data_IF_163923725440
#
_entry.id   IF_163923725440
#
_cell.length_a   1.000
_cell.length_b   1.000
_cell.length_c   1.000
_cell.angle_alpha   90.00
_cell.angle_beta   90.00
_cell.angle_gamma   90.00
#
_symmetry.space_group_name_H-M   'P 1'
#
loop_
_entity.id
_entity.type
_entity.pdbx_description
1 polymer ?
#
# COMPACT_ATOMS: atom_id res chain seq x y z
N UNK A 1 -26.86 7.13 -1.74
CA UNK A 1 -26.36 7.09 -3.19
C UNK A 1 -24.76 6.53 -2.80
N UNK A 2 -24.54 5.25 -3.49
CA UNK A 2 -23.05 4.96 -3.72
C UNK A 2 -22.31 5.28 -2.63
N UNK A 3 -22.59 4.89 -1.46
CA UNK A 3 -21.56 4.74 -0.30
C UNK A 3 -20.72 3.82 -0.13
N UNK A 4 -20.80 2.30 -0.90
CA UNK A 4 -20.30 0.88 -0.88
C UNK A 4 -19.24 0.22 -1.60
N UNK A 5 -19.20 1.04 -2.55
CA UNK A 5 -18.22 0.84 -4.30
C UNK A 5 -17.07 0.75 -3.22
N UNK A 6 -16.40 0.84 -2.14
CA UNK A 6 -15.22 1.47 -1.90
C UNK A 6 -14.35 0.02 -1.83
N UNK A 7 -14.90 -1.09 -1.80
CA UNK A 7 -13.87 -2.38 -1.06
C UNK A 7 -13.09 -3.05 -2.52
N UNK A 8 -13.83 -3.14 -3.57
CA UNK A 8 -14.04 -4.28 -4.99
C UNK A 8 -12.21 -3.99 -5.53
N UNK A 9 -11.45 -2.88 -5.69
CA UNK A 9 -10.69 -2.53 -6.12
C UNK A 9 -8.92 -2.65 -5.50
N UNK A 10 -9.32 -1.52 -4.07
CA UNK A 10 -8.23 -1.45 -3.05
C UNK A 10 -7.93 -2.80 -2.33
N UNK A 11 -9.13 -3.61 -2.22
CA UNK A 11 -8.73 -5.20 -0.64
C UNK A 11 -8.51 -6.13 -2.17
N UNK A 12 -8.32 -5.69 -3.56
CA UNK A 12 -7.22 -7.18 -4.54
C UNK A 12 -5.59 -6.26 -4.43
N UNK A 13 -5.06 -5.40 -3.42
CA UNK A 13 -3.86 -4.63 -3.12
C UNK A 13 -3.52 -5.13 -1.42
N UNK A 14 -2.99 -6.02 -1.24
CA UNK A 14 -2.12 -6.49 -0.33
C UNK A 14 -2.68 -6.03 1.56
N UNK A 15 -2.20 -7.22 2.39
CA UNK A 15 -2.29 -7.51 3.65
C UNK A 15 -0.98 -8.73 4.45
N UNK A 16 -1.01 -8.44 5.22
CA UNK A 16 -0.11 -9.28 5.96
C UNK A 16 -0.35 -9.43 7.58
N UNK A 17 -0.96 -9.91 8.06
CA UNK A 17 -0.71 -10.05 9.74
C UNK A 17 0.64 -11.04 9.80
N UNK A 18 1.20 -10.58 10.68
CA UNK A 18 2.73 -11.04 11.15
C UNK A 18 2.11 -12.40 12.14
N UNK A 19 3.15 -13.27 12.04
CA UNK A 19 2.62 -14.72 12.63
C UNK A 19 4.17 -14.83 13.40
N UNK A 20 4.90 -15.01 14.53
CA UNK A 20 5.71 -15.24 15.13
C UNK A 20 6.90 -15.80 15.28
N UNK A 21 7.83 -14.61 14.86
CA UNK A 21 9.46 -15.16 14.93
C UNK A 21 9.66 -14.91 16.42
N UNK A 22 9.78 -16.34 17.21
CA UNK A 22 10.02 -16.15 18.43
C UNK A 22 11.46 -16.28 18.73
N UNK A 23 12.15 -15.28 18.85
CA UNK A 23 13.32 -15.03 18.80
C UNK A 23 13.62 -15.36 20.59
N UNK A 24 13.91 -16.57 20.96
CA UNK A 24 14.20 -16.86 21.99
C UNK A 24 15.97 -16.22 22.38
N UNK A 25 16.18 -15.00 23.07
CA UNK A 25 17.31 -14.71 23.46
C UNK A 25 17.54 -13.96 25.11
N UNK A 26 18.05 -14.33 25.94
CA UNK A 26 18.59 -14.60 27.56
C UNK A 26 19.36 -13.63 27.62
N UNK A 27 19.18 -12.34 27.79
CA UNK A 27 20.41 -11.21 27.64
C UNK A 27 20.12 -10.24 28.55
N UNK A 28 20.84 -10.55 29.91
CA UNK A 28 19.99 -9.27 30.78
C UNK A 28 21.56 -8.01 30.65
N UNK A 29 20.94 -6.87 30.20
CA UNK A 29 21.63 -5.75 29.85
C UNK A 29 21.02 -4.84 29.81
N UNK A 30 20.60 -3.86 30.86
CA UNK A 30 19.45 -2.56 30.81
C UNK A 30 20.52 -1.66 30.05
N UNK A 31 20.50 -1.47 28.32
CA UNK A 31 20.79 -0.29 28.03
C UNK A 31 19.70 -0.03 26.65
N UNK A 32 18.57 -0.37 26.79
CA UNK A 32 17.57 0.48 25.64
C UNK A 32 17.99 1.12 25.29
N UNK A 33 19.15 1.25 24.40
CA UNK A 33 19.82 1.90 22.95
C UNK A 33 18.63 2.05 22.51
N UNK A 34 17.68 2.89 21.45
CA UNK A 34 16.60 2.74 20.49
C UNK A 34 17.44 2.50 19.53
N UNK A 35 17.66 1.17 18.83
CA UNK A 35 18.11 0.41 17.82
C UNK A 35 17.43 1.44 16.57
N UNK A 36 17.94 2.45 16.14
CA UNK A 36 17.64 3.61 14.89
C UNK A 36 18.35 2.68 14.18
N UNK A 37 17.27 1.70 12.91
CA UNK A 37 17.63 1.29 11.79
C UNK A 37 18.79 1.84 11.00
N UNK A 38 18.58 2.80 10.89
CA UNK A 38 19.54 4.13 10.10
C UNK A 38 20.73 4.31 11.18
N UNK A 39 21.12 3.93 12.29
CA UNK A 39 22.16 5.18 12.98
C UNK A 39 21.63 6.14 13.50
N UNK A 40 22.55 7.13 13.95
CA UNK A 40 22.68 8.16 14.51
C UNK A 40 22.45 9.24 13.20
N UNK A 41 21.04 9.31 12.81
CA UNK A 41 20.57 10.20 11.50
C UNK A 41 20.50 11.56 12.74
N UNK A 42 21.23 12.68 11.89
CA UNK A 42 21.17 13.95 12.38
C UNK A 42 20.12 14.50 11.90
N UNK A 43 19.87 16.40 12.23
CA UNK A 43 19.33 16.91 11.61
C UNK A 43 18.01 17.12 12.16
N UNK A 44 16.97 17.57 11.07
CA UNK A 44 15.84 18.55 11.59
C UNK A 44 14.63 17.74 11.07
N UNK A 45 14.01 17.15 12.11
CA UNK A 45 12.65 16.53 12.07
C UNK A 45 11.52 17.52 11.16
N UNK A 46 11.13 16.76 9.92
CA UNK A 46 9.87 17.51 9.31
C UNK A 46 9.07 16.50 9.05
N UNK A 47 7.44 16.71 9.04
CA UNK A 47 6.49 15.94 9.25
C UNK A 47 5.36 16.39 7.98
N UNK A 48 4.91 15.94 7.54
CA UNK A 48 4.05 15.48 6.48
C UNK A 48 2.79 14.90 6.26
N UNK A 49 1.97 15.39 6.13
CA UNK A 49 0.69 14.86 5.56
C UNK A 49 0.51 13.92 4.12
N UNK A 50 0.54 12.82 3.78
CA UNK A 50 0.26 12.13 2.67
C UNK A 50 -1.10 13.04 2.31
N UNK A 51 -1.06 13.61 1.21
CA UNK A 51 -2.41 14.20 0.38
C UNK A 51 -2.99 14.18 -0.83
N UNK A 52 -1.90 13.09 -1.29
CA UNK A 52 -2.40 12.16 -2.83
C UNK A 52 -1.84 11.23 -2.66
N UNK A 53 -2.47 9.78 -3.08
CA UNK A 53 -2.05 8.76 -3.27
C UNK A 53 -2.63 8.28 -4.81
N UNK A 54 -1.93 8.07 -5.72
CA UNK A 54 -2.32 7.55 -6.96
C UNK A 54 -1.80 6.10 -7.12
N UNK A 55 -2.51 5.34 -7.32
CA UNK A 55 -2.32 3.78 -8.25
C UNK A 55 -2.07 4.01 -9.83
N UNK A 56 -1.42 3.52 -10.28
CA UNK A 56 -1.23 3.71 -11.48
C UNK A 56 -2.31 2.48 -12.24
N UNK A 57 -2.84 3.46 -13.35
CA UNK A 57 -4.04 3.04 -14.04
C UNK A 57 -3.35 1.99 -15.34
N UNK A 58 -2.38 2.43 -15.67
CA UNK A 58 -1.50 1.72 -17.41
C UNK A 58 0.40 1.71 -16.93
N UNK A 59 0.57 0.59 -16.99
CA UNK A 59 1.93 0.62 -17.16
C UNK A 59 2.85 1.72 -18.38
N UNK A 60 2.19 2.21 -19.13
CA UNK A 60 2.98 3.17 -20.04
C UNK A 60 3.30 4.53 -18.80
N UNK A 61 2.49 4.82 -17.60
CA UNK A 61 2.78 5.28 -16.72
C UNK A 61 4.33 5.52 -16.19
N UNK A 62 4.72 4.74 -15.93
CA UNK A 62 5.65 4.34 -15.51
C UNK A 62 5.90 4.44 -14.37
N UNK A 63 5.42 4.44 -13.08
CA UNK A 63 5.26 4.62 -11.68
C UNK A 63 5.04 3.14 -11.12
N UNK A 64 6.41 2.83 -10.38
CA UNK A 64 7.23 1.86 -9.71
C UNK A 64 8.52 1.96 -9.98
N UNK A 65 9.56 1.22 -9.31
CA UNK A 65 10.71 0.95 -9.35
C UNK A 65 10.97 0.00 -9.76
N UNK A 66 12.71 -0.33 -10.34
CA UNK A 66 13.58 -1.40 -10.58
C UNK A 66 14.29 -1.92 -9.27
N UNK A 67 13.18 -3.14 -8.85
CA UNK A 67 13.52 -3.55 -7.58
C UNK A 67 14.48 -4.87 -7.16
N UNK A 68 14.57 -5.73 -8.22
CA UNK A 68 15.91 -6.34 -8.55
C UNK A 68 16.64 -6.58 -9.15
N UNK A 69 16.90 -5.10 -10.05
CA UNK A 69 18.21 -4.72 -10.81
C UNK A 69 18.47 -4.95 -12.00
N UNK A 70 17.44 -5.14 -12.64
CA UNK A 70 17.30 -5.66 -13.85
C UNK A 70 17.11 -4.67 -14.81
N UNK A 71 16.62 -3.34 -14.64
CA UNK A 71 17.14 -2.18 -15.55
C UNK A 71 15.76 -1.78 -16.05
N UNK A 72 14.45 -2.42 -15.43
CA UNK A 72 13.11 -2.44 -15.55
C UNK A 72 12.75 -1.75 -14.50
N UNK A 73 11.55 -1.34 -14.91
CA UNK A 73 10.52 -0.50 -13.86
C UNK A 73 9.23 -1.61 -13.56
N UNK A 74 9.60 -2.51 -12.27
CA UNK A 74 8.66 -3.05 -11.72
C UNK A 74 7.48 -2.61 -10.78
N UNK A 75 6.14 -2.73 -11.86
CA UNK A 75 4.94 -2.52 -10.87
C UNK A 75 4.09 -3.44 -11.75
N UNK A 76 3.80 -4.34 -11.27
CA UNK A 76 2.70 -5.42 -11.28
C UNK A 76 1.20 -4.78 -10.90
N UNK A 77 1.30 -3.98 -10.34
CA UNK A 77 0.01 -3.39 -9.84
C UNK A 77 -0.65 -2.73 -11.18
N UNK A 78 -0.23 -1.86 -11.67
CA UNK A 78 -0.45 -1.47 -13.16
C UNK A 78 -1.26 -2.02 -14.29
N UNK A 79 -0.60 -3.76 -14.09
CA UNK A 79 -1.41 -3.94 -14.93
C UNK A 79 -2.54 -5.09 -14.49
N UNK A 80 -2.93 -4.87 -13.22
CA UNK A 80 -3.98 -5.20 -12.83
C UNK A 80 -5.20 -4.32 -12.60
N UNK A 81 -4.69 -3.22 -12.14
CA UNK A 81 -5.53 -1.88 -12.69
C UNK A 81 -5.77 -1.40 -13.94
N UNK A 82 -5.09 -2.01 -15.17
CA UNK A 82 -5.68 -1.41 -16.85
C UNK A 82 -6.41 -3.19 -16.89
N UNK A 83 -6.04 -4.11 -16.52
CA UNK A 83 -7.28 -5.44 -16.38
C UNK A 83 -8.14 -4.97 -16.02
N UNK A 84 -8.64 -4.86 -14.72
CA UNK A 84 -9.65 -4.87 -14.09
C UNK A 84 -10.56 -3.32 -14.53
N UNK A 85 -10.18 -2.29 -15.30
CA UNK A 85 -10.74 -0.87 -15.56
C UNK A 85 -11.30 -1.24 -16.95
N UNK A 86 -10.37 -2.29 -17.75
CA UNK A 86 -10.95 -2.49 -19.16
C UNK A 86 -12.12 -3.08 -18.91
N UNK A 87 -12.24 -4.34 -17.95
CA UNK A 87 -13.39 -4.57 -17.32
C UNK A 87 -14.50 -3.72 -17.32
N UNK A 88 -14.54 -2.96 -16.18
CA UNK A 88 -15.25 -1.77 -15.57
C UNK A 88 -14.59 -0.65 -14.98
N UNK A 89 -15.09 0.54 -15.17
CA UNK A 89 -14.62 1.96 -15.03
C UNK A 89 -15.14 2.05 -13.15
N UNK A 90 -16.11 1.19 -12.66
CA UNK A 90 -16.12 0.98 -11.48
C UNK A 90 -15.43 0.18 -10.72
N UNK A 91 -14.04 -0.13 -11.39
CA UNK A 91 -12.96 -0.65 -10.74
C UNK A 91 -12.06 0.52 -10.52
N UNK A 92 -12.30 2.07 -10.85
CA UNK A 92 -11.01 3.14 -10.59
C UNK A 92 -10.94 2.94 -8.84
N UNK A 93 -9.69 2.75 -8.45
CA UNK A 93 -9.37 3.32 -7.27
C UNK A 93 -9.04 4.99 -6.76
N UNK A 94 -8.53 5.55 -7.85
CA UNK A 94 -8.06 6.27 -7.35
C UNK A 94 -8.93 7.39 -7.17
N UNK A 95 -10.36 8.17 -7.41
CA UNK A 95 -11.27 9.04 -7.00
C UNK A 95 -11.41 7.94 -5.50
N UNK A 96 -11.56 7.36 -5.38
CA UNK A 96 -11.96 6.86 -4.32
C UNK A 96 -11.51 6.92 -3.30
N UNK A 97 -9.69 6.74 -3.08
CA UNK A 97 -8.56 6.97 -2.10
C UNK A 97 -8.40 8.96 -2.38
N UNK A 98 -8.91 9.58 -3.61
CA UNK A 98 -9.11 10.78 -2.99
C UNK A 98 -9.73 11.24 -2.09
N UNK A 99 -11.29 10.74 -2.23
CA UNK A 99 -12.33 11.15 -1.26
C UNK A 99 -11.97 11.04 0.16
N UNK A 100 -11.81 9.70 0.31
CA UNK A 100 -11.04 9.03 1.74
C UNK A 100 -10.25 10.08 2.29
N UNK A 101 -8.67 10.34 1.61
CA UNK A 101 -8.19 11.36 1.56
C UNK A 101 -9.02 13.22 2.09
N UNK A 102 -9.37 13.22 1.50
CA UNK A 102 -10.09 14.58 1.65
C UNK A 102 -11.30 14.72 2.57
N UNK A 103 -12.17 13.64 3.03
CA UNK A 103 -13.01 13.72 4.36
C UNK A 103 -12.07 12.84 5.51
N UNK A 104 -11.12 13.29 5.93
CA UNK A 104 -10.51 12.69 6.83
C UNK A 104 -10.22 10.60 6.89
N UNK A 105 -10.49 10.22 6.44
CA UNK A 105 -11.49 8.98 6.84
C UNK A 105 -9.94 8.06 6.71
N UNK A 106 -8.61 8.17 6.06
CA UNK A 106 -7.92 7.86 5.88
C UNK A 106 -6.79 9.26 5.72
N UNK A 107 -5.59 9.16 6.86
CA UNK A 107 -4.65 9.94 6.97
C UNK A 107 -2.69 8.84 7.30
N UNK A 108 -1.88 8.94 6.31
CA UNK A 108 -1.03 8.81 5.68
C UNK A 108 -0.02 9.59 6.52
N UNK A 109 0.85 9.86 7.54
CA UNK A 109 1.26 10.60 7.89
C UNK A 109 3.32 10.19 7.78
N UNK A 110 4.33 11.39 7.07
CA UNK A 110 5.56 10.55 7.11
C UNK A 110 6.20 11.46 8.12
N UNK A 111 7.27 11.50 8.39
CA UNK A 111 8.46 11.77 9.66
C UNK A 111 9.56 11.68 8.17
N UNK A 112 10.26 12.96 8.36
CA UNK A 112 11.89 12.90 7.11
C UNK A 112 13.03 13.61 8.19
N UNK A 113 13.71 12.61 9.14
CA UNK A 113 15.25 13.23 9.71
C UNK A 113 16.18 13.92 8.58
N UNK A 114 16.66 14.80 8.34
CA UNK A 114 17.27 15.28 7.29
C UNK A 114 17.71 16.63 7.59
N UNK A 115 19.71 16.51 7.42
CA UNK A 115 20.26 17.64 8.05
C UNK A 115 20.16 18.63 6.59
N UNK A 116 20.65 18.34 5.47
CA UNK A 116 19.88 19.67 4.38
C UNK A 116 18.87 18.30 2.84
N UNK A 117 18.71 19.17 2.32
CA UNK A 117 18.16 18.91 1.27
C UNK A 117 18.64 18.81 0.00
N UNK A 118 19.53 19.77 -0.29
CA UNK A 118 20.54 19.67 -1.26
C UNK A 118 22.05 18.91 -1.04
N UNK A 119 22.17 17.64 -0.11
CA UNK A 119 23.23 16.84 0.06
C UNK A 119 23.46 16.45 1.42
N UNK A 120 22.56 15.37 1.55
CA UNK A 120 22.42 14.34 3.06
C UNK A 120 23.04 13.15 2.72
N UNK A 121 23.67 12.35 2.77
CA UNK A 121 24.11 10.73 2.67
C UNK A 121 23.78 10.37 4.09
N UNK A 122 22.78 11.01 4.85
CA UNK A 122 22.32 9.54 6.10
C UNK A 122 20.81 10.68 6.24
N UNK A 123 19.88 9.84 5.72
CA UNK A 123 18.50 10.66 6.59
C UNK A 123 17.85 8.89 6.86
N UNK A 124 16.67 9.68 7.38
CA UNK A 124 15.76 8.54 7.69
C UNK A 124 14.61 9.01 7.49
N UNK A 125 13.54 8.46 6.67
CA UNK A 125 11.85 8.44 6.54
C UNK A 125 11.38 7.74 7.41
N UNK A 126 10.48 7.89 8.17
CA UNK A 126 9.09 7.09 8.47
C UNK A 126 8.01 7.26 8.15
N UNK A 127 7.15 6.52 7.64
CA UNK A 127 5.41 6.20 7.30
C UNK A 127 4.92 5.84 8.27
N UNK A 128 3.89 6.23 8.38
CA UNK A 128 2.90 5.93 9.63
C UNK A 128 1.45 6.26 9.50
N UNK A 129 0.88 5.73 10.50
CA UNK A 129 -1.09 6.16 10.59
C UNK A 129 -1.14 7.34 11.19
N UNK A 130 -2.16 7.67 11.56
CA UNK A 130 -2.55 8.91 12.14
C UNK A 130 -4.29 9.14 11.90
N UNK A 131 -4.52 9.69 12.60
CA UNK A 131 -5.75 11.07 12.16
C UNK A 131 -5.93 11.92 12.74
N UNK A 132 -6.67 12.36 11.26
CA UNK A 132 -6.47 14.30 11.34
C UNK A 132 -7.70 14.91 12.62
N UNK A 133 -6.85 15.92 13.42
CA UNK A 133 -7.60 16.23 14.95
C UNK A 133 -7.57 18.16 14.60
N UNK A 134 -7.53 18.38 13.66
CA UNK A 134 -8.15 20.42 13.59
C UNK A 134 -9.74 19.78 13.35
N UNK A 135 -9.86 21.34 13.22
CA UNK A 135 -11.35 21.76 13.38
C UNK A 135 -12.04 21.43 12.21
N UNK A 136 -11.39 21.32 10.96
CA UNK A 136 -12.07 22.05 9.72
C UNK A 136 -11.24 20.73 8.64
N UNK A 137 -11.59 19.91 7.89
CA UNK A 137 -11.07 18.76 6.61
C UNK A 137 -10.42 20.62 6.16
N UNK A 138 -10.98 21.80 5.65
CA UNK A 138 -10.25 22.65 4.76
C UNK A 138 -9.08 22.79 5.13
N UNK A 139 -8.51 22.68 6.19
CA UNK A 139 -7.57 23.01 6.69
C UNK A 139 -6.72 21.81 6.91
N UNK A 140 -6.86 20.22 6.96
CA UNK A 140 -5.87 19.31 6.26
C UNK A 140 -4.48 19.15 5.78
N UNK A 141 -4.89 19.92 4.38
CA UNK A 141 -3.63 19.63 3.38
C UNK A 141 -2.94 20.91 2.84
N UNK A 142 -3.11 22.21 3.73
CA UNK A 142 -3.00 23.74 3.45
C UNK A 142 -1.75 23.69 3.82
N UNK A 143 -1.18 22.94 4.61
CA UNK A 143 0.59 23.05 5.30
C UNK A 143 0.30 23.62 6.65
N UNK A 144 -1.10 23.70 7.39
CA UNK A 144 -1.08 24.02 8.77
C UNK A 144 -1.51 22.90 9.35
N UNK A 145 -2.40 21.82 8.56
CA UNK A 145 -3.19 20.31 9.65
C UNK A 145 -3.00 19.60 10.66
N UNK A 146 -3.26 19.73 11.59
CA UNK A 146 -2.68 18.58 12.81
C UNK A 146 -3.19 17.53 12.45
N UNK A 147 -2.57 16.61 13.10
CA UNK A 147 -2.54 15.20 12.96
C UNK A 147 -1.79 14.23 14.63
N UNK A 148 -2.68 13.42 14.61
CA UNK A 148 -1.79 12.50 15.68
C UNK A 148 -1.54 11.34 14.73
N UNK A 149 -0.31 10.69 16.00
CA UNK A 149 -0.02 9.47 15.19
C UNK A 149 -1.00 8.27 15.77
N UNK A 150 -1.48 7.67 14.95
CA UNK A 150 -2.14 6.32 15.81
C UNK A 150 -1.12 6.01 16.54
N UNK A 151 -1.16 5.91 17.89
CA UNK A 151 0.00 4.80 18.88
C UNK A 151 -0.17 3.17 18.96
N UNK A 152 -1.23 3.03 17.72
CA UNK A 152 -1.92 1.00 17.92
C UNK A 152 -1.66 0.59 16.57
N UNK A 153 -1.17 1.67 15.28
CA UNK A 153 -0.68 1.34 14.51
C UNK A 153 0.50 0.73 14.46
N UNK A 154 1.26 -0.49 14.09
CA UNK A 154 2.06 -0.89 13.99
C UNK A 154 2.92 0.44 13.32
N UNK A 155 4.46 0.95 13.91
CA UNK A 155 5.39 2.13 12.91
C UNK A 155 5.38 1.56 11.87
N UNK A 156 4.38 2.63 10.86
CA UNK A 156 5.02 1.77 9.63
C UNK A 156 5.90 1.34 8.71
N UNK A 157 6.78 1.90 9.34
CA UNK A 157 8.20 1.58 8.49
C UNK A 157 9.45 2.81 9.06
N UNK A 158 10.66 2.52 9.50
CA UNK A 158 12.03 3.27 9.38
C UNK A 158 12.59 3.17 8.05
N UNK A 159 12.29 4.00 6.74
CA UNK A 159 13.47 4.04 5.52
C UNK A 159 14.73 4.42 5.79
N UNK A 160 16.45 3.72 5.67
CA UNK A 160 17.19 4.60 5.43
C UNK A 160 17.54 5.00 4.11
N UNK A 161 18.44 5.98 3.81
CA UNK A 161 18.61 6.39 2.75
C UNK A 161 19.56 7.67 2.63
N UNK A 162 19.41 8.44 1.18
CA UNK A 162 20.40 9.91 1.29
C UNK A 162 19.57 10.79 0.43
N UNK A 163 19.81 11.83 0.52
CA UNK A 163 19.32 13.16 -0.23
C UNK A 163 20.04 13.83 -1.40
N UNK A 164 19.81 13.97 -2.58
CA UNK A 164 21.17 14.18 -3.51
C UNK A 164 20.42 15.80 -3.98
N UNK A 165 21.13 16.76 -4.71
CA UNK A 165 20.88 18.03 -5.16
C UNK A 165 19.91 18.88 -4.97
N UNK A 166 18.53 18.79 -5.53
CA UNK A 166 17.74 19.67 -5.25
C UNK A 166 16.88 18.83 -4.25
N UNK A 167 16.58 17.83 -3.08
CA UNK A 167 15.72 17.15 -2.70
C UNK A 167 15.36 16.04 -3.19
N UNK A 168 16.31 15.21 -4.07
CA UNK A 168 16.11 14.00 -4.35
C UNK A 168 16.49 12.84 -3.65
N UNK A 169 15.33 12.51 -3.00
CA UNK A 169 15.48 11.14 -2.02
C UNK A 169 15.30 10.02 -2.87
N UNK A 170 16.50 9.14 -2.13
CA UNK A 170 16.80 7.88 -2.29
C UNK A 170 16.68 7.43 -1.02
N UNK A 171 15.70 6.29 -0.85
CA UNK A 171 15.63 5.59 0.61
C UNK A 171 15.33 3.81 0.29
N UNK A 172 15.90 3.42 1.40
CA UNK A 172 15.50 2.10 0.88
C UNK A 172 16.66 0.91 0.94
N UNK A 173 16.52 0.10 1.31
CA UNK A 173 15.54 -0.96 0.98
C UNK A 173 15.00 -1.18 2.64
N UNK A 174 13.62 -1.52 2.70
CA UNK A 174 13.01 -1.72 3.88
C UNK A 174 11.59 -2.51 4.13
N UNK A 175 11.37 -3.02 5.08
CA UNK A 175 9.61 -3.20 5.03
C UNK A 175 9.12 -1.82 5.40
N UNK A 176 7.77 -1.86 4.71
CA UNK A 176 7.00 -0.49 4.53
C UNK A 176 5.17 -0.92 5.11
N UNK A 177 4.75 -1.22 6.13
CA UNK A 177 3.66 -1.31 6.25
C UNK A 177 2.46 -0.90 5.80
N UNK A 178 1.16 -0.81 5.88
CA UNK A 178 0.21 -0.04 5.66
C UNK A 178 -0.93 -0.19 5.66
N UNK A 179 -1.69 -0.07 6.50
CA UNK A 179 -3.18 -0.32 6.56
C UNK A 179 -4.14 0.52 5.90
N UNK A 180 -4.92 0.18 5.05
CA UNK A 180 -5.75 0.47 3.87
C UNK A 180 -7.68 -0.05 4.65
N UNK A 181 -7.95 1.07 4.55
CA UNK A 181 -9.66 1.05 5.12
C UNK A 181 -10.34 0.64 3.63
N UNK A 182 -10.63 -0.64 3.71
CA UNK A 182 -11.57 -1.21 2.53
C UNK A 182 -13.06 -1.05 2.74
N UNK A 183 -13.54 -1.02 3.83
CA UNK A 183 -15.01 -0.93 3.96
C UNK A 183 -15.01 -0.27 5.55
N UNK A 184 -15.32 0.26 6.23
CA UNK A 184 -16.23 0.74 7.17
C UNK A 184 -15.70 0.03 8.41
N UNK A 185 -15.66 -1.41 8.53
CA UNK A 185 -15.25 -2.15 9.43
C UNK A 185 -14.28 -3.12 9.12
N UNK A 186 -13.66 -3.04 7.85
CA UNK A 186 -12.10 -4.13 7.61
C UNK A 186 -11.43 -3.10 7.02
N UNK A 187 -10.09 -3.33 7.92
CA UNK A 187 -8.66 -2.49 7.15
C UNK A 187 -7.94 -3.87 6.80
N UNK A 188 -7.07 -3.18 6.26
CA UNK A 188 -6.43 -4.49 5.38
C UNK A 188 -4.87 -4.00 5.28
N UNK A 189 -3.93 -4.73 6.21
CA UNK A 189 -2.93 -4.42 6.44
C UNK A 189 -1.56 -4.52 5.58
N UNK A 190 -1.23 -4.27 4.70
CA UNK A 190 -0.21 -4.33 3.55
C UNK A 190 1.63 -4.58 4.66
N UNK A 191 2.31 -5.95 4.13
CA UNK A 191 3.65 -5.07 4.28
C UNK A 191 4.34 -5.23 2.71
N UNK A 192 4.73 -3.91 2.15
CA UNK A 192 5.85 -4.03 1.23
C UNK A 192 7.23 -4.20 1.95
N UNK A 193 7.76 -5.56 1.19
CA UNK A 193 8.85 -5.64 1.35
C UNK A 193 9.87 -5.17 0.62
N UNK A 194 10.90 -5.13 0.77
CA UNK A 194 12.44 -4.50 -0.05
C UNK A 194 11.70 -2.81 -0.45
N UNK A 195 11.02 -2.25 -0.11
CA UNK A 195 10.38 -1.24 -0.12
C UNK A 195 11.39 -0.16 -0.40
N UNK A 196 11.60 1.06 -1.26
CA UNK A 196 12.04 2.06 -1.90
C UNK A 196 11.24 2.94 -1.75
N UNK A 197 11.73 4.58 -1.39
CA UNK A 197 11.04 5.35 -1.59
C UNK A 197 12.25 6.26 -2.30
N UNK A 198 11.44 6.93 -3.66
CA UNK A 198 12.36 7.91 -4.45
C UNK A 198 11.05 9.05 -5.13
N UNK A 199 11.76 10.10 -5.41
CA UNK A 199 11.02 11.09 -5.69
C UNK A 199 11.82 12.61 -5.03
N UNK A 200 10.95 13.87 -4.92
CA UNK A 200 11.66 14.85 -4.25
C UNK A 200 10.92 15.35 -3.07
N UNK A 201 11.49 16.02 -2.56
CA UNK A 201 11.30 16.27 -1.19
C UNK A 201 12.01 18.11 -0.72
N UNK A 202 10.95 18.63 0.46
CA UNK A 202 11.34 19.74 0.34
C UNK A 202 10.89 20.02 2.04
N UNK A 203 11.20 21.40 2.69
CA UNK A 203 10.81 21.62 4.16
C UNK A 203 8.93 22.08 4.08
N UNK A 204 8.77 21.77 2.70
CA UNK A 204 7.20 22.41 1.90
C UNK A 204 6.66 21.14 1.87
N UNK A 205 7.34 20.20 1.18
CA UNK A 205 6.39 18.95 0.92
C UNK A 205 6.83 17.70 0.53
N UNK A 206 6.86 16.63 0.04
CA UNK A 206 6.44 15.70 -0.81
C UNK A 206 6.30 16.18 -2.09
N UNK A 207 6.91 15.49 -3.55
CA UNK A 207 6.80 15.76 -4.83
C UNK A 207 6.82 14.91 -5.25
N UNK A 208 5.90 14.61 -6.46
CA UNK A 208 5.80 12.96 -6.81
C UNK A 208 7.29 11.69 -6.56
N UNK A 209 7.00 11.80 -5.39
CA UNK A 209 7.45 10.42 -5.03
C UNK A 209 6.34 9.31 -5.28
N UNK A 210 7.53 8.24 -5.43
CA UNK A 210 7.10 6.76 -5.88
C UNK A 210 7.63 6.44 -4.61
N UNK A 211 6.34 5.51 -3.61
CA UNK A 211 6.71 4.47 -2.86
C UNK A 211 6.48 2.76 -3.54
N UNK A 212 7.44 2.00 -3.91
CA UNK A 212 7.37 0.48 -4.74
C UNK A 212 8.00 -0.17 -3.35
N UNK A 213 7.46 -1.21 -3.64
CA UNK A 213 7.67 -2.77 -2.93
C UNK A 213 7.37 -4.38 -3.15
N UNK A 214 7.60 -5.02 -2.35
CA UNK A 214 7.05 -6.67 -2.83
C UNK A 214 6.52 -6.71 -2.26
N UNK A 215 5.23 -7.87 -2.26
CA UNK A 215 4.52 -8.14 -1.91
C UNK A 215 4.68 -9.93 -1.88
N UNK A 216 4.63 -11.08 -1.13
CA UNK A 216 4.76 -12.32 -1.16
C UNK A 216 3.42 -12.90 -1.43
N UNK A 217 3.84 -13.77 -2.67
CA UNK A 217 2.65 -14.43 -3.18
C UNK A 217 1.83 -15.25 -1.98
N UNK A 218 2.52 -15.91 -0.98
CA UNK A 218 2.05 -16.39 0.29
C UNK A 218 0.72 -15.20 0.96
N UNK A 219 1.24 -14.03 1.46
CA UNK A 219 0.63 -13.25 1.98
C UNK A 219 -0.33 -12.58 0.57
N UNK A 220 -0.63 -12.81 -0.62
CA UNK A 220 -1.53 -12.74 -1.29
C UNK A 220 -2.50 -13.55 -1.15
N UNK A 221 -2.13 -15.03 -1.28
CA UNK A 221 -2.82 -16.23 -1.20
C UNK A 221 -3.96 -16.12 0.00
N UNK A 222 -2.84 -16.06 1.41
CA UNK A 222 -3.59 -16.82 2.53
C UNK A 222 -4.10 -15.51 3.42
N UNK A 223 -4.27 -14.20 2.86
CA UNK A 223 -4.50 -13.10 3.93
C UNK A 223 -5.23 -12.24 3.22
N UNK A 224 -4.91 -12.03 1.82
CA UNK A 224 -4.93 -10.86 0.97
C UNK A 224 -6.42 -11.13 -0.01
N UNK A 225 -6.34 -12.15 -0.24
CA UNK A 225 -7.74 -12.68 -0.81
C UNK A 225 -8.66 -12.71 -0.17
N UNK A 226 -8.45 -13.77 0.59
CA UNK A 226 -9.53 -14.02 1.70
C UNK A 226 -10.21 -12.86 2.35
N UNK A 227 -9.30 -11.96 2.94
CA UNK A 227 -10.10 -10.47 2.81
C UNK A 227 -10.99 -9.91 1.60
N UNK A 228 -10.45 -10.01 0.86
CA UNK A 228 -10.68 -9.46 -0.42
C UNK A 228 -12.26 -10.21 -0.45
N UNK A 229 -12.68 -11.46 -0.50
CA UNK A 229 -13.77 -12.28 -0.48
C UNK A 229 -14.84 -11.90 0.18
N UNK A 230 -14.24 -12.20 1.39
CA UNK A 230 -15.12 -11.69 2.29
C UNK A 230 -16.08 -10.44 2.47
N UNK A 231 -15.11 -9.17 1.86
CA UNK A 231 -15.66 -7.98 1.41
C UNK A 231 -16.31 -7.34 0.86
N UNK A 232 -16.29 -8.56 -0.72
CA UNK A 232 -16.78 -8.00 -1.79
C UNK A 232 -18.17 -9.05 -1.58
N UNK A 233 -17.92 -10.22 -0.94
CA UNK A 233 -19.59 -10.81 -0.90
C UNK A 233 -20.38 -10.04 0.54
N UNK A 234 -19.64 -8.76 1.21
CA UNK A 234 -20.66 -8.23 1.73
C UNK A 234 -21.07 -6.89 1.17
N UNK A 235 -20.57 -6.41 0.27
CA UNK A 235 -20.71 -5.83 -0.55
C UNK A 235 -22.22 -6.41 -1.37
N UNK A 236 -21.75 -7.40 -2.10
CA UNK A 236 -22.80 -8.25 -3.03
C UNK A 236 -24.09 -8.40 -2.26
N UNK A 237 -24.44 -8.65 -0.60
CA UNK A 237 -24.94 -9.23 0.03
C UNK A 237 -26.01 -7.39 0.35
N UNK A 238 -25.34 -6.36 0.48
CA UNK A 238 -25.91 -5.16 0.77
C UNK A 238 -26.49 -4.79 -0.18
N UNK A 239 -26.12 -5.10 -1.57
CA UNK A 239 -26.52 -4.05 -2.94
C UNK A 239 -26.03 -5.04 -4.18
N UNK A 240 -27.22 -6.48 -4.22
CA UNK A 240 -26.91 -7.14 -5.41
C UNK A 240 -26.91 -6.81 -6.93
N UNK A 241 -27.53 -5.59 -7.21
CA UNK A 241 -27.87 -5.23 -8.65
C UNK A 241 -26.56 -4.20 -8.57
N UNK A 242 -26.15 -3.76 -7.45
CA UNK A 242 -24.57 -2.45 -7.54
C UNK A 242 -23.42 -3.09 -7.89
N UNK A 243 -23.56 -4.64 -7.56
CA UNK A 243 -22.50 -5.46 -7.51
C UNK A 243 -22.42 -6.19 -8.55
N UNK A 244 -23.52 -6.27 -9.36
CA UNK A 244 -23.54 -6.77 -10.80
C UNK A 244 -22.36 -7.30 -11.51
N UNK A 245 -21.34 -6.39 -11.49
CA UNK A 245 -20.33 -5.90 -12.45
C UNK A 245 -19.48 -6.92 -12.12
N UNK A 246 -18.83 -7.00 -10.61
CA UNK A 246 -18.56 -7.99 -9.82
C UNK A 246 -18.64 -9.56 -9.92
N UNK A 247 -19.96 -10.18 -9.93
CA UNK A 247 -20.10 -11.16 -10.34
C UNK A 247 -19.46 -11.77 -11.82
N UNK A 248 -19.93 -10.47 -12.80
CA UNK A 248 -19.68 -10.76 -13.92
C UNK A 248 -18.26 -10.81 -14.14
N UNK A 249 -17.46 -10.26 -13.92
CA UNK A 249 -15.91 -11.17 -13.54
C UNK A 249 -15.41 -11.74 -13.19
N UNK A 250 -16.28 -12.18 -11.72
CA UNK A 250 -15.40 -13.17 -10.85
C UNK A 250 -15.90 -14.21 -10.76
N UNK A 251 -17.56 -14.29 -10.92
CA UNK A 251 -18.55 -15.39 -10.70
C UNK A 251 -18.51 -15.87 -12.09
N UNK A 252 -17.89 -17.78 -11.77
CA UNK A 252 -17.94 -18.85 -12.52
C UNK A 252 -17.07 -18.33 -13.76
N UNK A 253 -16.04 -17.27 -13.75
CA UNK A 253 -14.41 -16.79 -14.72
C UNK A 253 -13.62 -17.23 -14.61
N UNK A 254 -13.50 -18.89 -14.11
CA UNK A 254 -11.97 -19.68 -13.67
C UNK A 254 -11.74 -20.92 -15.03
N UNK A 255 -10.50 -20.36 -15.17
CA UNK A 255 -9.72 -21.30 -15.78
C UNK A 255 -8.93 -22.21 -15.04
N UNK A 256 -8.85 -23.71 -15.91
CA UNK A 256 -8.28 -24.83 -14.78
C UNK A 256 -6.58 -24.94 -15.69
N UNK A 257 -6.33 -23.65 -16.25
CA UNK A 257 -4.52 -23.53 -17.04
C UNK A 257 -4.19 -23.25 -15.84
N UNK A 258 -4.69 -22.76 -14.49
CA UNK A 258 -3.82 -22.46 -13.71
C UNK A 258 -2.89 -23.01 -12.30
N UNK A 259 -2.09 -22.92 -12.01
CA UNK A 259 -2.17 -24.04 -10.63
C UNK A 259 -2.67 -24.09 -9.52
N UNK A 260 -2.71 -25.37 -9.09
CA UNK A 260 -3.98 -25.31 -8.26
C UNK A 260 -5.43 -24.79 -8.56
N UNK A 261 -6.09 -25.17 -9.87
CA UNK A 261 -7.44 -24.89 -10.73
C UNK A 261 -7.94 -25.85 -11.48
N UNK A 262 -7.54 -27.70 -10.88
CA UNK A 262 -7.57 -28.64 -11.65
C UNK A 262 -9.14 -28.93 -11.45
N UNK A 263 -9.77 -29.04 -9.87
CA UNK A 263 -11.01 -29.14 -9.53
C UNK A 263 -12.02 -27.51 -9.53
N UNK A 264 -12.47 -27.55 -10.74
CA UNK A 264 -13.52 -26.33 -10.88
C UNK A 264 -14.96 -26.63 -10.51
N UNK A 265 -14.86 -26.93 -9.32
CA UNK A 265 -16.65 -27.98 -8.78
C UNK A 265 -16.70 -26.84 -7.79
N UNK A 266 -16.07 -25.34 -7.73
CA UNK A 266 -16.45 -24.03 -6.93
C UNK A 266 -16.45 -23.08 -7.76
N UNK A 267 -16.34 -23.72 -9.24
CA UNK A 267 -16.63 -22.52 -10.13
C UNK A 267 -17.64 -22.54 -10.46
N UNK A 268 -18.69 -21.76 -9.58
CA UNK A 268 -20.57 -21.95 -10.26
C UNK A 268 -21.00 -20.88 -10.24
N UNK A 269 -21.89 -20.60 -10.76
CA UNK A 269 -22.78 -18.88 -11.17
C UNK A 269 -23.60 -19.26 -9.93
N UNK A 270 -23.30 -18.58 -8.56
CA UNK A 270 -24.06 -18.86 -7.85
C UNK A 270 -24.67 -17.41 -6.87
N UNK A 271 -23.89 -16.29 -7.49
CA UNK A 271 -24.22 -15.09 -6.43
C UNK A 271 -23.14 -14.62 -5.38
N UNK A 272 -22.36 -15.55 -5.30
CA UNK A 272 -21.14 -15.47 -4.11
C UNK A 272 -19.79 -15.67 -4.30
N UNK A 273 -18.93 -14.78 -4.49
CA UNK A 273 -17.64 -15.45 -4.72
C UNK A 273 -17.32 -15.76 -4.19
N UNK A 274 -16.16 -17.17 -4.45
CA UNK A 274 -15.32 -17.92 -3.65
C UNK A 274 -13.78 -17.78 -3.89
N UNK A 275 -13.14 -18.20 -2.98
CA UNK A 275 -11.66 -17.60 -2.89
C UNK A 275 -11.19 -18.98 -4.03
N UNK A 276 -11.64 -19.84 -4.16
CA UNK A 276 -11.55 -20.64 -5.66
C UNK A 276 -11.53 -19.83 -7.00
N UNK A 277 -13.13 -18.89 -6.88
CA UNK A 277 -13.10 -18.31 -7.86
C UNK A 277 -12.07 -17.27 -8.49
N UNK A 278 -12.06 -16.17 -7.86
CA UNK A 278 -10.92 -15.63 -7.55
C UNK A 278 -9.51 -15.61 -7.83
N UNK A 279 -8.86 -16.77 -7.53
CA UNK A 279 -7.98 -17.67 -7.54
C UNK A 279 -7.74 -17.98 -8.84
N UNK A 280 -8.55 -18.50 -9.35
CA UNK A 280 -8.72 -19.59 -10.66
C UNK A 280 -9.09 -18.01 -12.09
N UNK A 281 -9.80 -16.98 -11.41
CA UNK A 281 -9.83 -16.08 -12.20
C UNK A 281 -8.28 -15.83 -13.54
N UNK A 282 -9.04 -15.20 -14.59
CA UNK A 282 -7.75 -15.33 -15.59
C UNK A 282 -7.06 -13.75 -15.49
N UNK A 283 -7.92 -12.63 -14.83
CA UNK A 283 -7.54 -10.83 -14.54
C UNK A 283 -7.02 -11.59 -13.04
N UNK A 284 -7.35 -12.11 -11.89
CA UNK A 284 -6.46 -12.13 -10.80
C UNK A 284 -5.32 -12.87 -10.94
N UNK A 285 -4.83 -13.80 -11.76
CA UNK A 285 -3.88 -14.96 -11.94
C UNK A 285 -2.53 -14.00 -12.61
N UNK A 286 -2.87 -13.19 -13.21
CA UNK A 286 -1.96 -11.95 -13.53
C UNK A 286 -0.82 -11.42 -12.37
N UNK A 287 -1.86 -11.08 -11.15
CA UNK A 287 -1.20 -10.95 -9.93
C UNK A 287 -0.33 -11.40 -9.29
N UNK A 288 -1.28 -13.24 -9.03
CA UNK A 288 -0.60 -13.77 -8.45
C UNK A 288 0.72 -14.33 -8.98
N UNK A 289 0.70 -14.46 -10.21
CA UNK A 289 2.20 -14.68 -10.46
C UNK A 289 3.32 -13.09 -10.17
N UNK A 290 4.60 -13.95 -9.89
CA UNK A 290 5.26 -13.14 -9.54
C UNK A 290 6.05 -12.45 -10.92
N UNK A 291 6.51 -11.16 -10.34
CA UNK A 291 7.49 -10.59 -11.57
C UNK A 291 8.72 -9.74 -11.58
N UNK A 292 9.21 -10.60 -9.62
CA UNK A 292 10.58 -9.76 -9.77
C UNK A 292 10.91 -11.02 -8.62
N UNK A 293 11.95 -11.29 -8.49
CA UNK A 293 12.72 -12.33 -7.88
C UNK A 293 13.92 -11.85 -6.75
N UNK A 294 13.77 -11.28 -5.66
CA UNK A 294 14.52 -10.97 -5.07
C UNK A 294 15.03 -11.70 -3.86
N UNK A 295 16.83 -11.85 -3.90
CA UNK A 295 17.84 -12.62 -2.84
C UNK A 295 17.28 -14.24 -3.38
N UNK A 296 16.54 -14.53 -4.12
CA UNK A 296 16.50 -16.13 -4.62
C UNK A 296 14.78 -16.11 -4.08
N UNK A 297 14.05 -15.36 -3.95
CA UNK A 297 12.48 -15.16 -3.50
C UNK A 297 11.70 -14.60 -4.71
N UNK A 298 11.09 -15.17 -4.90
CA UNK A 298 9.73 -14.59 -5.72
C UNK A 298 8.19 -13.76 -5.17
N UNK A 299 8.16 -12.21 -5.38
CA UNK A 299 7.49 -11.36 -5.17
C UNK A 299 6.44 -11.00 -6.51
N UNK A 300 5.30 -10.35 -6.47
CA UNK A 300 5.00 -9.29 -6.58
C UNK A 300 5.50 -7.68 -6.77
N UNK A 301 5.92 -7.44 -7.82
CA UNK A 301 6.17 -5.68 -7.51
C UNK A 301 4.93 -4.83 -7.66
N UNK A 302 4.92 -3.80 -6.36
CA UNK A 302 3.87 -2.74 -6.40
C UNK A 302 4.63 -1.32 -5.91
N UNK A 303 4.32 -0.59 -6.68
CA UNK A 303 4.33 0.86 -7.10
C UNK A 303 3.32 1.27 -6.83
N UNK A 304 2.95 3.28 -6.05
CA UNK A 304 2.13 4.12 -5.95
C UNK A 304 3.40 5.62 -5.86
N UNK A 305 2.54 6.47 -6.60
CA UNK A 305 2.48 7.49 -6.47
C UNK A 305 2.38 8.50 -5.31
N UNK A 306 3.07 9.22 -4.68
CA UNK A 306 2.27 9.67 -3.57
C UNK A 306 2.91 11.35 -3.57
N UNK A 307 2.19 12.62 -2.83
CA UNK A 307 2.20 13.66 -2.78
C UNK A 307 2.25 13.93 -1.34
N UNK A 308 2.68 14.85 -0.17
CA UNK A 308 2.62 15.20 0.55
C UNK A 308 3.18 16.62 0.60
N UNK A 309 2.18 17.19 1.88
CA UNK A 309 2.36 18.28 2.85
C UNK A 309 2.69 18.56 3.78
N UNK A 310 3.33 19.65 4.48
CA UNK A 310 3.66 20.03 5.48
C UNK A 310 2.58 19.76 6.29
N UNK A 311 2.75 19.01 7.80
CA UNK A 311 1.75 19.10 8.30
C UNK A 311 2.11 19.27 10.11
N UNK A 312 1.68 18.91 11.47
CA UNK A 312 1.81 19.35 12.42
C UNK A 312 1.42 18.21 13.10
N UNK A 313 2.24 16.72 13.25
CA UNK A 313 2.07 15.70 13.91
C UNK A 313 2.48 15.43 15.51
N UNK A 314 1.10 15.18 16.05
CA UNK A 314 1.47 15.21 17.33
C UNK A 314 1.62 13.50 18.12
N UNK A 315 2.34 13.46 19.07
CA UNK A 315 2.82 11.66 19.60
C UNK A 315 3.43 10.92 18.87
N UNK A 316 4.90 11.86 18.24
CA UNK A 316 5.66 11.33 17.19
C UNK A 316 6.96 10.44 18.09
#
# INVERSE_FOLDING_TARGET
>A
MKKVLFAITAALLFSSCDDGSTSNNNSNNNNVNNNNICGNVGGTSYTYAINEIYIPTNPAEQIGLDLDGDGNVDNKLSNLMQSLISTSDEFAVNPVIAQSLENGDMAVLANLMVENFTGDNSISATLMEGSFTGDSTETMYNGTGVFSKDTTSPTSATLCGRVYGNGSLDLGPGDVNFSIPISDTVTLDVTLHHALIKGTASSEGWFDVIIAGAVSPTEIRDEILPAFVDNVNNDIQSDPEGSQFILDTFDNQCSNEYDGCEDLSDCVSDGVITLTELRCNSTVNIVLNPDITINGVDYVSLGLRVSAVKAVITNL
#
